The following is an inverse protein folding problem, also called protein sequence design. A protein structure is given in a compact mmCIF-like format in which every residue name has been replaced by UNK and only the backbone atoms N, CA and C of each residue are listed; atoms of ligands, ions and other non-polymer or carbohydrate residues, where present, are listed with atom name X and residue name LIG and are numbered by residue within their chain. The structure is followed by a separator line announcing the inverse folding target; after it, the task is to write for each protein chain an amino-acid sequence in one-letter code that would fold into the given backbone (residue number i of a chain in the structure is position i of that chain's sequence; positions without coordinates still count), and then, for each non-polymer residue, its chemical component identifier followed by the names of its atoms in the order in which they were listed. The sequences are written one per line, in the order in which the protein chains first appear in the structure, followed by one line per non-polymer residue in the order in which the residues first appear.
data_IF_031566258467
#
_entry.id   IF_031566258467
#
_cell.length_a   1.000
_cell.length_b   1.000
_cell.length_c   1.000
_cell.angle_alpha   90.00
_cell.angle_beta   90.00
_cell.angle_gamma   90.00
#
_symmetry.space_group_name_H-M   'P 1'
#
loop_
_entity.id
_entity.type
_entity.pdbx_description
1 polymer ?
#
# COMPACT_ATOMS: atom_id res chain seq x y z
N UNK A 1 19.80 -3.36 -36.30
CA UNK A 1 19.53 -5.07 -36.00
C UNK A 1 19.56 -5.21 -34.67
N UNK A 2 18.67 -5.03 -34.10
CA UNK A 2 18.51 -6.02 -32.67
C UNK A 2 17.24 -6.55 -31.87
N UNK A 3 16.16 -6.61 -33.13
CA UNK A 3 14.72 -7.09 -32.97
C UNK A 3 14.97 -8.68 -33.30
N UNK A 4 15.13 -9.22 -34.47
CA UNK A 4 15.02 -10.20 -34.67
C UNK A 4 15.29 -11.47 -33.62
N UNK A 5 16.71 -10.96 -33.60
CA UNK A 5 17.87 -12.30 -32.86
C UNK A 5 17.01 -12.49 -30.89
N UNK A 6 15.78 -11.75 -30.76
CA UNK A 6 15.44 -12.25 -28.85
C UNK A 6 13.94 -12.58 -29.46
N UNK A 7 13.72 -12.78 -30.56
CA UNK A 7 12.36 -13.84 -31.11
C UNK A 7 12.70 -15.13 -31.46
N UNK A 8 13.95 -15.19 -32.19
CA UNK A 8 14.11 -16.52 -32.06
C UNK A 8 14.60 -17.61 -30.52
N UNK A 9 15.01 -17.09 -29.67
CA UNK A 9 15.24 -17.82 -28.25
C UNK A 9 13.81 -17.91 -27.54
N UNK A 10 12.69 -17.12 -28.03
CA UNK A 10 11.21 -17.55 -27.70
C UNK A 10 10.95 -18.67 -28.49
N UNK A 11 10.82 -19.33 -29.81
CA UNK A 11 10.61 -20.09 -30.48
C UNK A 11 11.21 -21.34 -30.17
N UNK A 12 12.75 -20.90 -29.46
CA UNK A 12 13.67 -22.55 -28.90
C UNK A 12 12.65 -23.05 -27.89
N UNK A 13 11.85 -22.12 -26.78
CA UNK A 13 11.77 -22.77 -25.35
C UNK A 13 10.19 -23.27 -25.66
N UNK A 14 9.48 -22.71 -26.65
CA UNK A 14 8.42 -23.45 -27.07
C UNK A 14 8.66 -25.12 -27.91
N UNK A 15 9.52 -24.73 -29.08
CA UNK A 15 9.58 -25.87 -29.96
C UNK A 15 9.97 -27.03 -28.86
N UNK A 16 10.80 -26.87 -27.58
CA UNK A 16 11.26 -28.18 -27.18
C UNK A 16 10.05 -28.88 -26.27
N UNK A 17 8.76 -28.34 -26.40
CA UNK A 17 7.69 -28.83 -25.66
C UNK A 17 6.69 -29.72 -26.26
N UNK A 18 6.71 -29.86 -27.65
CA UNK A 18 6.00 -30.19 -28.60
C UNK A 18 6.29 -31.40 -29.58
N UNK A 19 7.63 -32.11 -29.19
CA UNK A 19 8.47 -33.33 -30.28
C UNK A 19 7.59 -34.32 -29.78
N UNK A 20 6.36 -34.50 -30.34
CA UNK A 20 6.39 -36.03 -30.44
C UNK A 20 4.83 -36.90 -30.40
N UNK A 21 3.81 -35.47 -30.01
CA UNK A 21 2.35 -36.09 -30.27
C UNK A 21 1.33 -35.49 -31.39
N UNK A 22 1.02 -36.64 -32.06
CA UNK A 22 -0.05 -37.13 -32.93
C UNK A 22 -1.31 -35.50 -32.63
N UNK A 23 -1.75 -35.22 -33.81
CA UNK A 23 -2.78 -33.72 -33.77
C UNK A 23 -3.77 -33.99 -33.11
N UNK A 24 -3.21 -33.58 -31.57
CA UNK A 24 -4.33 -33.02 -30.93
C UNK A 24 -4.75 -31.29 -31.20
N UNK A 25 -5.77 -30.72 -31.16
CA UNK A 25 -6.54 -29.56 -31.34
C UNK A 25 -5.54 -28.54 -30.31
N UNK A 26 -5.01 -27.34 -31.58
CA UNK A 26 -4.08 -26.37 -30.48
C UNK A 26 -4.38 -25.98 -29.49
N UNK A 27 -3.61 -25.65 -28.36
CA UNK A 27 -4.16 -25.47 -27.40
C UNK A 27 -4.30 -23.91 -26.93
N UNK A 28 -5.12 -23.54 -26.51
CA UNK A 28 -5.53 -21.74 -25.89
C UNK A 28 -4.47 -21.02 -25.25
N UNK A 29 -3.16 -19.90 -26.19
CA UNK A 29 -2.64 -19.38 -25.47
C UNK A 29 -3.12 -17.97 -25.16
N UNK A 30 -2.98 -17.21 -23.97
CA UNK A 30 -3.05 -15.96 -23.89
C UNK A 30 -2.09 -14.61 -24.43
N UNK A 31 -1.74 -13.86 -25.41
CA UNK A 31 -1.07 -13.42 -25.77
C UNK A 31 -1.05 -11.95 -25.35
N UNK A 32 -0.17 -11.12 -24.45
CA UNK A 32 -0.03 -10.07 -23.40
C UNK A 32 0.64 -9.28 -23.52
N UNK A 33 0.87 -7.98 -24.37
CA UNK A 33 1.88 -7.09 -24.34
C UNK A 33 1.42 -6.09 -22.92
N UNK A 34 2.72 -5.89 -22.61
CA UNK A 34 3.01 -5.52 -20.96
C UNK A 34 3.55 -3.81 -21.35
N UNK A 35 4.16 -3.77 -22.48
CA UNK A 35 4.68 -2.59 -23.04
C UNK A 35 4.10 -2.11 -23.93
N UNK A 36 3.21 -0.20 -24.16
CA UNK A 36 2.76 0.05 -25.13
C UNK A 36 3.90 0.28 -26.29
N UNK A 37 3.11 -0.19 -27.11
CA UNK A 37 3.80 -0.54 -28.80
C UNK A 37 4.50 -1.65 -28.98
N UNK A 38 4.25 -2.47 -27.97
CA UNK A 38 4.57 -4.12 -28.75
C UNK A 38 3.80 -4.44 -29.77
N UNK A 39 4.11 -4.64 -30.72
CA UNK A 39 3.53 -5.71 -32.10
C UNK A 39 3.23 -7.04 -31.24
N UNK A 40 1.88 -7.24 -31.53
CA UNK A 40 1.63 -8.54 -30.62
C UNK A 40 1.74 -9.80 -32.05
N UNK A 41 1.44 -9.04 -33.18
CA UNK A 41 1.70 -10.40 -34.67
C UNK A 41 2.59 -11.02 -34.71
N UNK A 42 4.00 -10.62 -34.38
CA UNK A 42 5.39 -11.39 -34.12
C UNK A 42 5.04 -12.84 -33.18
N UNK A 43 4.62 -12.16 -32.19
CA UNK A 43 4.82 -13.07 -31.33
C UNK A 43 3.18 -13.61 -31.01
N UNK A 44 1.85 -13.29 -31.66
CA UNK A 44 1.12 -14.55 -32.11
C UNK A 44 1.36 -15.80 -33.31
N UNK A 45 2.44 -14.84 -34.15
CA UNK A 45 3.11 -16.08 -35.31
C UNK A 45 4.02 -16.99 -34.36
N UNK A 46 4.59 -16.69 -34.06
CA UNK A 46 5.84 -17.75 -33.40
C UNK A 46 4.21 -18.64 -32.17
N UNK A 47 3.75 -17.72 -31.37
CA UNK A 47 2.81 -19.40 -30.88
C UNK A 47 2.20 -19.73 -32.20
N UNK A 48 1.59 -19.41 -32.57
CA UNK A 48 0.94 -20.35 -33.93
C UNK A 48 2.31 -21.57 -34.64
N UNK A 49 3.64 -21.08 -34.95
CA UNK A 49 4.46 -21.99 -35.45
C UNK A 49 4.71 -22.67 -34.41
N UNK A 50 4.29 -22.85 -33.53
CA UNK A 50 4.80 -23.63 -31.39
C UNK A 50 3.45 -24.41 -31.92
N UNK A 51 2.38 -24.59 -32.89
CA UNK A 51 0.95 -25.47 -32.24
C UNK A 51 -0.06 -24.90 -31.36
N UNK A 52 0.37 -23.55 -31.24
CA UNK A 52 -0.95 -22.86 -30.01
C UNK A 52 -2.15 -22.12 -30.95
N UNK A 53 -2.98 -21.90 -30.26
CA UNK A 53 -4.33 -21.06 -30.76
C UNK A 53 -3.97 -19.86 -30.12
N UNK A 54 -3.56 -18.54 -30.62
CA UNK A 54 -3.08 -17.58 -30.04
C UNK A 54 -4.61 -16.66 -29.73
N UNK A 55 -4.83 -16.25 -28.31
CA UNK A 55 -6.02 -15.84 -28.23
C UNK A 55 -5.27 -14.26 -27.18
N UNK A 56 -5.84 -13.30 -27.98
CA UNK A 56 -5.44 -11.47 -27.74
C UNK A 56 -6.02 -10.95 -26.53
N UNK A 57 -4.91 -10.83 -25.76
CA UNK A 57 -5.82 -10.35 -24.00
C UNK A 57 -5.32 -8.85 -24.12
N UNK A 58 -6.82 -8.26 -24.38
CA UNK A 58 -6.89 -6.63 -24.73
C UNK A 58 -7.01 -6.17 -22.63
N UNK A 59 -6.72 -5.50 -22.19
CA UNK A 59 -6.31 -5.07 -20.77
C UNK A 59 -7.19 -3.17 -20.95
N UNK A 60 -7.93 -3.12 -19.89
CA UNK A 60 -8.75 -1.51 -19.83
C UNK A 60 -7.30 -0.43 -19.19
N UNK A 61 -7.48 0.50 -19.50
CA UNK A 61 -7.14 1.43 -18.85
C UNK A 61 -6.74 1.53 -17.32
N UNK A 62 -5.67 2.04 -17.20
CA UNK A 62 -5.43 2.38 -15.49
C UNK A 62 -6.35 3.80 -14.87
N UNK A 63 -6.98 3.77 -13.73
CA UNK A 63 -7.42 4.73 -13.36
C UNK A 63 -6.81 5.44 -12.52
N UNK A 64 -5.93 5.30 -12.04
CA UNK A 64 -5.21 5.97 -11.06
C UNK A 64 -4.62 7.48 -10.71
N UNK A 65 -4.48 7.71 -12.31
CA UNK A 65 -4.06 9.10 -13.09
C UNK A 65 -5.50 10.34 -12.13
N UNK A 66 -6.62 10.00 -12.45
CA UNK A 66 -7.44 10.95 -11.94
C UNK A 66 -7.48 10.76 -10.39
N UNK A 67 -7.51 9.60 -9.70
CA UNK A 67 -7.76 9.91 -8.42
C UNK A 67 -6.01 10.38 -7.57
N UNK A 68 -4.86 10.57 -8.22
CA UNK A 68 -3.70 11.13 -7.95
C UNK A 68 -4.81 12.62 -8.33
N UNK A 69 -5.06 13.40 -9.42
CA UNK A 69 -4.87 14.64 -9.42
C UNK A 69 -5.88 15.08 -8.36
N UNK A 70 -6.76 14.29 -8.38
CA UNK A 70 -8.11 14.96 -6.99
C UNK A 70 -7.07 15.12 -5.46
N UNK A 71 -6.32 14.07 -5.60
CA UNK A 71 -5.81 14.41 -4.74
C UNK A 71 -4.69 15.60 -4.05
N UNK A 72 -4.02 15.64 -5.48
CA UNK A 72 -2.99 16.50 -5.75
C UNK A 72 -3.80 18.02 -5.32
N UNK A 73 -4.83 18.34 -5.88
CA UNK A 73 -5.80 19.25 -5.83
C UNK A 73 -6.28 19.63 -4.40
N UNK A 74 -6.81 18.38 -3.67
CA UNK A 74 -7.21 18.74 -2.13
C UNK A 74 -6.04 19.17 -1.38
N UNK A 75 -4.38 18.56 -1.50
CA UNK A 75 -3.66 18.83 -0.94
C UNK A 75 -3.12 20.31 -1.03
N UNK A 76 -3.60 21.08 -2.50
CA UNK A 76 -3.33 22.84 -2.88
C UNK A 76 -4.48 23.57 -2.33
N UNK A 77 -5.68 22.93 -2.09
CA UNK A 77 -6.75 23.41 -1.24
C UNK A 77 -6.74 23.44 0.13
N UNK A 78 -5.91 22.45 0.81
CA UNK A 78 -5.39 22.67 2.32
C UNK A 78 -4.45 23.70 2.32
N UNK A 79 -3.40 23.52 1.57
CA UNK A 79 -2.33 24.63 1.60
C UNK A 79 -2.78 26.34 1.49
N UNK A 80 -3.92 26.20 0.77
CA UNK A 80 -4.73 27.36 0.27
C UNK A 80 -5.34 28.21 1.42
N UNK A 81 -5.91 27.30 2.08
CA UNK A 81 -6.96 27.25 3.52
C UNK A 81 -6.16 27.55 4.76
N UNK A 82 -4.79 26.98 4.41
CA UNK A 82 -3.99 27.30 5.57
C UNK A 82 -3.42 29.06 5.70
N UNK A 83 -3.28 29.40 4.08
CA UNK A 83 -2.41 30.66 3.85
C UNK A 83 -3.40 31.36 4.20
N UNK A 84 -4.52 31.08 3.45
CA UNK A 84 -5.48 32.37 3.98
C UNK A 84 -6.51 32.23 5.31
N UNK A 85 -5.40 31.80 6.29
CA UNK A 85 -5.75 31.32 7.70
C UNK A 85 -7.48 30.51 7.81
N UNK A 86 -7.76 29.89 7.28
CA UNK A 86 -9.02 28.94 7.33
C UNK A 86 -8.73 27.67 7.70
N UNK A 87 -8.22 27.75 9.15
CA UNK A 87 -7.10 26.22 9.65
C UNK A 87 -8.54 25.25 9.31
N UNK A 88 -10.00 25.84 10.01
CA UNK A 88 -10.70 24.56 10.21
C UNK A 88 -11.23 23.90 9.29
N UNK A 89 -11.21 24.43 7.98
CA UNK A 89 -11.33 23.89 6.59
C UNK A 89 -9.96 23.59 6.06
N UNK A 90 -8.52 23.47 6.65
CA UNK A 90 -7.62 23.05 6.19
C UNK A 90 -7.67 21.24 6.83
N UNK A 91 -7.74 21.31 8.38
CA UNK A 91 -8.31 20.26 8.79
C UNK A 91 -9.45 19.12 8.52
N UNK A 92 -10.63 20.01 8.10
CA UNK A 92 -11.85 19.27 7.45
C UNK A 92 -11.22 18.45 6.20
N UNK A 93 -10.44 18.88 5.09
CA UNK A 93 -9.82 18.61 4.09
C UNK A 93 -8.73 17.29 4.28
N UNK A 94 -8.32 17.55 4.87
CA UNK A 94 -7.22 16.49 5.41
C UNK A 94 -7.56 15.38 6.37
N UNK A 95 -8.46 15.74 7.21
CA UNK A 95 -9.11 14.52 7.40
C UNK A 95 -9.91 13.48 6.79
N UNK A 96 -10.54 14.08 5.61
CA UNK A 96 -11.01 12.97 4.45
C UNK A 96 -9.90 12.37 3.88
N UNK A 97 -8.88 13.11 3.81
CA UNK A 97 -7.44 13.03 2.77
C UNK A 97 -6.63 11.65 3.03
N UNK A 98 -6.01 11.42 3.72
CA UNK A 98 -4.90 11.17 4.68
C UNK A 98 -5.25 9.54 4.25
N UNK A 99 -6.24 9.01 4.62
CA UNK A 99 -6.87 7.29 4.72
C UNK A 99 -6.69 6.57 2.68
N UNK A 100 -7.69 8.07 2.31
CA UNK A 100 -7.64 7.44 0.95
C UNK A 100 -6.51 8.21 0.25
N UNK A 101 -5.61 8.73 0.19
CA UNK A 101 -4.73 9.36 0.11
C UNK A 101 -3.13 8.60 -0.09
N UNK A 102 -2.94 7.44 0.98
CA UNK A 102 -2.03 6.78 1.24
C UNK A 102 -1.83 5.66 0.09
N UNK A 103 -2.36 5.10 -0.37
CA UNK A 103 -2.44 3.67 -1.43
C UNK A 103 -1.82 4.71 -2.51
N UNK A 104 -2.06 5.34 -2.69
CA UNK A 104 -1.44 5.99 -3.90
C UNK A 104 0.41 7.26 -3.62
N UNK A 105 -0.17 8.09 -2.37
CA UNK A 105 1.28 8.80 -2.38
C UNK A 105 1.84 8.06 -1.14
N UNK A 106 2.16 6.79 -0.99
CA UNK A 106 3.06 5.58 0.08
C UNK A 106 3.90 4.87 -1.48
N UNK A 107 3.56 5.58 -2.43
CA UNK A 107 4.42 4.86 -3.97
C UNK A 107 5.50 5.81 -4.00
N UNK A 108 6.63 5.52 -4.36
CA UNK A 108 7.83 6.28 -4.60
C UNK A 108 7.84 7.22 -5.31
N UNK A 109 7.27 7.02 -6.58
CA UNK A 109 6.76 8.39 -7.30
C UNK A 109 6.35 9.26 -6.87
N UNK A 110 5.92 8.53 -6.01
CA UNK A 110 4.39 10.49 -4.90
C UNK A 110 5.18 10.53 -3.98
N UNK A 111 6.32 10.58 -3.63
CA UNK A 111 7.18 10.91 -2.59
C UNK A 111 7.12 12.46 -1.78
N UNK A 112 6.97 13.23 -3.22
CA UNK A 112 7.05 14.79 -2.98
C UNK A 112 5.49 15.08 -2.44
N UNK A 113 4.20 14.54 -3.03
CA UNK A 113 3.13 14.60 -2.59
C UNK A 113 2.77 14.14 -1.22
N UNK A 114 3.60 12.83 -0.77
CA UNK A 114 3.79 12.45 0.49
C UNK A 114 3.94 13.26 1.61
N UNK A 115 5.08 14.07 1.34
CA UNK A 115 5.89 14.72 2.17
C UNK A 115 4.77 15.72 2.56
N UNK A 116 4.35 16.51 1.23
CA UNK A 116 3.17 17.72 1.29
C UNK A 116 1.82 17.35 2.35
N UNK A 117 1.51 16.17 2.35
CA UNK A 117 0.27 15.13 3.21
C UNK A 117 1.33 15.44 4.22
N UNK A 118 2.30 15.19 4.61
CA UNK A 118 2.59 14.77 6.29
C UNK A 118 3.07 16.63 6.86
N UNK A 119 3.57 16.80 5.52
CA UNK A 119 4.23 18.57 6.10
C UNK A 119 3.02 19.28 6.55
N UNK A 120 1.83 19.60 5.64
CA UNK A 120 0.23 20.30 6.06
C UNK A 120 -0.27 19.58 7.19
N UNK A 121 -0.42 18.29 7.83
CA UNK A 121 -0.75 17.27 8.92
C UNK A 121 0.20 18.18 9.96
N UNK A 122 1.21 19.05 10.06
CA UNK A 122 1.80 18.61 10.74
C UNK A 122 1.70 20.34 11.20
N UNK A 123 1.16 21.46 10.20
CA UNK A 123 0.63 22.47 10.24
C UNK A 123 -0.26 22.42 10.81
N UNK A 124 -1.59 21.58 11.02
CA UNK A 124 -2.55 21.50 11.33
C UNK A 124 -2.76 21.52 12.67
N UNK A 125 -1.87 20.36 13.33
CA UNK A 125 -1.35 20.68 15.13
C UNK A 125 -0.55 21.74 15.50
N UNK A 126 0.14 22.35 14.51
CA UNK A 126 0.47 23.27 15.36
C UNK A 126 -0.45 24.71 15.63
N UNK A 127 -1.20 24.45 14.59
CA UNK A 127 -2.29 25.39 14.81
C UNK A 127 -3.47 25.20 15.75
N UNK A 128 -3.46 23.90 16.52
CA UNK A 128 -3.81 23.74 17.67
C UNK A 128 -3.34 24.53 18.61
N UNK A 129 -2.57 24.62 19.06
CA UNK A 129 -1.78 25.14 20.29
C UNK A 129 -1.20 23.83 20.80
N UNK A 130 -1.40 22.86 20.33
CA UNK A 130 -0.25 21.61 20.92
C UNK A 130 0.85 20.88 20.20
N UNK A 131 2.14 21.54 20.01
CA UNK A 131 3.07 20.88 19.82
C UNK A 131 3.16 19.82 19.28
N UNK A 132 3.03 19.07 20.36
CA UNK A 132 2.97 17.67 20.44
C UNK A 132 2.03 16.78 19.27
N UNK A 133 1.06 17.16 19.00
CA UNK A 133 0.15 17.01 17.38
C UNK A 133 1.02 17.25 16.58
N UNK A 134 1.98 18.11 16.08
CA UNK A 134 2.71 18.50 15.07
C UNK A 134 3.75 17.70 15.19
N UNK A 135 4.43 17.66 15.97
CA UNK A 135 6.38 16.78 16.10
C UNK A 135 6.36 15.22 15.27
N UNK A 136 5.30 14.57 15.21
CA UNK A 136 5.13 13.06 14.44
C UNK A 136 5.09 13.47 12.96
N UNK A 137 4.39 14.38 12.67
CA UNK A 137 4.17 14.77 11.17
C UNK A 137 5.11 15.35 10.35
N UNK A 138 5.93 16.43 11.34
CA UNK A 138 7.09 17.31 10.82
C UNK A 138 8.15 15.97 10.73
N UNK A 139 8.21 14.84 11.59
CA UNK A 139 8.81 13.75 12.23
C UNK A 139 9.17 12.69 10.49
N UNK A 140 7.53 12.65 10.33
CA UNK A 140 7.22 11.72 9.11
C UNK A 140 7.65 12.56 7.96
N UNK A 141 7.60 13.92 7.72
CA UNK A 141 7.35 14.61 6.52
C UNK A 141 9.48 14.64 6.56
N UNK A 142 10.41 14.59 7.12
CA UNK A 142 11.04 14.24 7.28
C UNK A 142 12.30 12.77 7.12
N UNK A 143 11.47 11.78 7.55
CA UNK A 143 11.97 10.77 7.38
C UNK A 143 11.72 10.44 5.63
N UNK A 144 10.53 11.02 4.99
CA UNK A 144 10.30 11.26 3.34
C UNK A 144 10.88 12.02 3.18
N UNK A 145 11.60 13.13 2.93
CA UNK A 145 12.18 14.12 2.82
C UNK A 145 13.71 14.44 3.84
N UNK A 146 14.59 14.08 4.05
CA UNK A 146 15.35 14.34 5.06
C UNK A 146 16.16 15.88 4.90
N UNK A 147 16.51 16.48 3.58
CA UNK A 147 16.80 17.52 3.67
C UNK A 147 15.42 18.71 2.89
N UNK A 148 14.67 18.56 2.95
CA UNK A 148 13.81 19.70 2.52
C UNK A 148 13.40 20.47 3.33
N UNK A 149 13.19 21.00 3.41
CA UNK A 149 12.48 22.56 4.10
C UNK A 149 11.34 23.10 4.27
N UNK A 150 10.56 23.59 5.14
CA UNK A 150 9.41 24.85 4.68
C UNK A 150 10.35 25.61 3.56
N UNK A 151 9.30 26.49 2.64
CA UNK A 151 9.98 27.02 1.76
C UNK A 151 10.06 28.62 2.87
N UNK A 152 11.31 28.77 2.38
CA UNK A 152 11.22 30.60 3.37
C UNK A 152 10.33 31.73 2.90
N UNK A 153 9.96 32.11 3.89
CA UNK A 153 9.09 33.61 3.82
C UNK A 153 7.47 33.33 3.27
N UNK A 154 7.36 31.88 3.08
CA UNK A 154 5.87 31.57 2.99
C UNK A 154 5.02 30.88 3.94
N UNK A 155 5.96 30.66 4.92
CA UNK A 155 5.21 30.07 6.42
C UNK A 155 5.89 30.97 7.74
N UNK A 156 5.09 31.32 8.55
CA UNK A 156 5.57 32.37 9.80
C UNK A 156 6.98 31.39 10.32
N UNK A 157 7.25 32.25 11.40
CA UNK A 157 8.41 31.98 11.91
C UNK A 157 8.12 30.49 13.19
N UNK A 158 7.26 30.42 13.66
CA UNK A 158 6.30 29.29 14.30
C UNK A 158 7.14 28.04 13.58
N UNK A 159 6.67 28.03 12.50
CA UNK A 159 6.55 26.66 11.57
C UNK A 159 8.06 26.43 11.29
N UNK A 160 9.06 27.15 11.51
CA UNK A 160 10.15 27.27 10.98
C UNK A 160 10.97 26.61 12.69
N UNK A 161 10.12 27.26 14.00
CA UNK A 161 10.63 26.54 15.26
C UNK A 161 10.21 25.51 15.31
N UNK A 162 8.73 24.97 14.65
CA UNK A 162 8.20 23.44 15.17
C UNK A 162 8.75 22.40 14.64
N UNK A 163 9.65 22.69 12.74
CA UNK A 163 9.70 21.53 12.52
C UNK A 163 11.35 22.00 12.72
N UNK A 164 12.15 23.12 13.23
CA UNK A 164 13.31 22.33 13.92
C UNK A 164 13.43 21.79 15.35
N UNK A 165 12.39 21.72 15.69
CA UNK A 165 12.46 20.85 16.82
C UNK A 165 12.51 19.20 16.45
N UNK A 166 11.17 19.29 15.14
CA UNK A 166 11.37 17.79 15.01
C UNK A 166 12.67 17.07 14.73
N UNK A 167 13.54 18.12 13.66
CA UNK A 167 14.70 18.01 13.62
C UNK A 167 15.47 17.44 14.46
N UNK A 168 16.03 18.29 15.66
CA UNK A 168 16.57 18.02 16.40
C UNK A 168 16.40 16.75 17.08
N UNK A 169 14.50 16.50 17.06
CA UNK A 169 13.85 15.41 17.88
C UNK A 169 14.67 14.02 17.57
N UNK A 170 14.67 14.01 15.61
CA UNK A 170 15.08 12.62 14.85
C UNK A 170 16.35 12.78 14.87
N UNK A 171 17.14 13.84 15.13
CA UNK A 171 18.98 13.31 14.99
C UNK A 171 18.68 12.78 16.43
N UNK A 172 18.24 12.44 17.40
CA UNK A 172 18.23 12.06 18.53
C UNK A 172 18.02 10.55 18.68
N UNK A 173 16.92 10.26 17.76
CA UNK A 173 16.41 9.04 17.51
C UNK A 173 17.47 7.84 16.95
N UNK A 174 17.94 6.26 17.16
CA UNK A 174 18.90 5.72 16.70
C UNK A 174 17.58 4.76 15.51
N UNK A 175 18.57 4.49 14.56
CA UNK A 175 17.45 4.49 13.69
C UNK A 175 17.77 2.56 14.23
N UNK A 176 16.65 1.59 13.97
CA UNK A 176 16.86 0.33 14.20
C UNK A 176 15.94 -1.04 12.86
N UNK A 177 16.36 -1.46 12.58
CA UNK A 177 16.03 -3.07 12.22
C UNK A 177 14.63 -3.24 12.96
N UNK A 178 13.39 -3.05 11.58
CA UNK A 178 12.15 -3.38 11.95
C UNK A 178 12.11 -5.05 11.22
N UNK A 179 11.62 -5.67 12.23
CA UNK A 179 11.45 -7.50 11.48
C UNK A 179 9.59 -6.76 10.79
N UNK A 180 9.76 -7.33 9.42
CA UNK A 180 8.66 -7.05 8.72
C UNK A 180 8.16 -9.23 8.64
N UNK A 181 7.31 -9.13 8.99
CA UNK A 181 6.62 -10.05 7.98
C UNK A 181 5.26 -10.13 7.34
N UNK A 182 5.52 -10.36 5.96
CA UNK A 182 4.70 -10.06 5.23
C UNK A 182 3.90 -10.97 4.41
N UNK A 183 2.59 -11.47 3.71
CA UNK A 183 2.04 -12.58 3.60
C UNK A 183 1.17 -11.56 2.51
N UNK A 184 1.87 -11.93 1.14
CA UNK A 184 2.35 -12.85 0.29
C UNK A 184 3.77 -13.02 0.24
N UNK A 185 4.95 -13.83 0.45
CA UNK A 185 6.02 -13.52 0.53
C UNK A 185 7.21 -12.70 -0.30
N UNK A 186 5.93 -12.66 -1.27
CA UNK A 186 6.71 -11.86 -2.61
C UNK A 186 5.78 -10.24 -2.83
N UNK A 187 5.26 -9.82 -1.80
CA UNK A 187 4.41 -8.54 -1.70
C UNK A 187 5.43 -7.50 -1.84
N UNK A 188 5.53 -6.50 -2.94
CA UNK A 188 5.99 -5.00 -2.48
C UNK A 188 5.72 -4.39 -1.19
N UNK A 189 6.98 -3.98 -0.58
CA UNK A 189 6.85 -3.12 0.28
C UNK A 189 7.45 -1.60 0.43
N UNK A 190 6.98 -0.52 0.58
CA UNK A 190 7.46 0.72 0.19
C UNK A 190 6.85 1.06 1.81
N UNK A 191 7.94 1.78 2.47
CA UNK A 191 7.87 2.52 3.31
C UNK A 191 8.57 4.11 3.39
N UNK A 192 7.64 5.14 3.58
CA UNK A 192 8.26 6.44 3.34
C UNK A 192 8.63 6.91 1.95
N UNK A 193 7.60 6.44 1.12
CA UNK A 193 8.02 6.23 -0.41
C UNK A 193 9.54 5.66 -1.44
N UNK A 194 10.26 4.71 0.08
CA UNK A 194 10.99 4.68 -0.40
C UNK A 194 10.60 2.42 -1.16
N UNK A 195 11.63 2.41 -1.88
CA UNK A 195 10.77 0.39 -2.00
C UNK A 195 11.60 -0.10 -0.76
N UNK A 196 11.59 -0.97 -0.38
CA UNK A 196 12.09 -2.31 0.15
C UNK A 196 12.90 -3.48 -0.50
N UNK A 197 13.81 -3.26 -0.65
CA UNK A 197 14.55 -4.33 -1.97
C UNK A 197 15.13 -5.69 -1.62
N UNK A 198 15.56 -5.76 0.02
CA UNK A 198 16.20 -7.01 0.49
C UNK A 198 15.35 -7.36 1.84
N UNK A 199 14.17 -8.36 1.90
CA UNK A 199 13.60 -8.41 3.03
C UNK A 199 14.21 -9.06 4.11
N UNK A 200 15.63 -9.61 4.01
CA UNK A 200 16.48 -10.17 4.57
C UNK A 200 17.58 -9.58 5.25
N UNK A 201 17.68 -7.87 4.83
CA UNK A 201 17.67 -6.92 5.72
C UNK A 201 17.14 -5.42 5.78
N UNK A 202 16.23 -5.82 6.86
CA UNK A 202 15.37 -4.90 7.36
C UNK A 202 15.69 -3.77 7.44
N UNK A 203 14.66 -2.63 6.57
CA UNK A 203 15.32 -1.24 6.79
C UNK A 203 15.85 -0.91 8.19
N UNK A 204 16.46 -0.17 8.38
CA UNK A 204 16.42 0.69 9.63
C UNK A 204 16.12 1.83 9.56
N UNK A 205 14.91 1.77 10.36
CA UNK A 205 13.52 2.96 11.33
C UNK A 205 13.84 3.64 12.12
N UNK A 206 14.07 4.59 12.21
CA UNK A 206 13.65 5.78 13.41
C UNK A 206 12.86 5.59 14.16
N UNK A 207 12.48 5.60 15.65
CA UNK A 207 11.48 5.46 16.21
C UNK A 207 10.14 6.72 15.61
N UNK A 208 8.90 6.32 15.58
CA UNK A 208 8.07 7.26 15.16
C UNK A 208 6.69 7.09 14.27
N UNK A 209 6.52 7.94 12.95
CA UNK A 209 5.48 8.07 12.46
C UNK A 209 6.14 7.44 11.37
N UNK A 210 5.25 6.28 10.53
CA UNK A 210 5.96 5.93 9.04
C UNK A 210 4.89 5.47 8.10
N UNK A 211 4.80 6.15 6.78
CA UNK A 211 3.80 5.54 5.92
C UNK A 211 4.38 4.34 5.60
N UNK A 212 3.60 2.88 5.82
CA UNK A 212 3.88 1.90 5.03
C UNK A 212 2.60 1.48 3.85
N UNK A 213 3.04 1.21 2.92
CA UNK A 213 2.43 1.09 1.68
C UNK A 213 3.01 -0.73 1.45
N UNK A 214 1.94 -1.89 1.75
CA UNK A 214 2.57 -3.47 1.35
C UNK A 214 1.19 -3.42 0.19
N UNK A 215 1.69 -4.47 -1.33
CA UNK A 215 0.81 -4.79 -2.30
C UNK A 215 1.29 -5.68 -2.65
N UNK A 216 0.65 -6.42 -3.40
CA UNK A 216 1.14 -7.64 -4.01
C UNK A 216 -0.05 -7.71 -5.10
N UNK A 217 0.20 -8.27 -6.65
CA UNK A 217 -0.87 -8.39 -7.84
C UNK A 217 -1.80 -10.01 -6.80
N UNK A 218 -3.10 -9.34 -6.94
CA UNK A 218 -4.29 -10.32 -6.69
C UNK A 218 -4.93 -9.92 -5.00
N UNK A 219 -3.89 -8.98 -4.23
CA UNK A 219 -4.72 -8.75 -3.02
C UNK A 219 -4.88 -7.21 -2.89
N UNK A 220 -5.62 -7.24 -2.00
CA UNK A 220 -5.98 -5.57 -1.70
C UNK A 220 -4.58 -5.22 -1.02
N UNK A 221 -4.23 -4.04 -1.34
CA UNK A 221 -3.28 -3.16 -0.58
C UNK A 221 -3.18 -2.63 0.65
N UNK A 222 -2.09 -2.87 1.38
CA UNK A 222 -2.43 -2.25 2.94
C UNK A 222 -1.49 -1.00 2.60
N UNK A 223 -2.19 -0.23 2.98
CA UNK A 223 -1.70 1.26 3.07
C UNK A 223 -2.17 1.96 4.37
N UNK A 224 -1.07 2.25 5.17
CA UNK A 224 -1.57 2.95 6.49
C UNK A 224 0.11 3.69 7.38
N UNK A 225 -0.49 4.40 8.30
CA UNK A 225 0.39 4.86 8.94
C UNK A 225 0.82 4.04 10.01
N UNK A 226 2.12 4.23 10.68
CA UNK A 226 2.42 3.35 11.45
C UNK A 226 3.35 3.80 12.49
N UNK A 227 3.06 3.76 14.05
CA UNK A 227 4.32 4.19 14.43
C UNK A 227 5.25 3.04 15.02
N UNK A 228 6.27 3.44 14.81
CA UNK A 228 7.67 2.20 14.66
C UNK A 228 7.90 2.40 15.98
N UNK A 229 7.30 1.38 16.85
CA UNK A 229 8.21 0.81 18.62
C UNK A 229 9.27 0.08 17.84
N UNK A 230 9.39 -1.21 19.10
CA UNK A 230 10.40 -2.05 19.57
C UNK A 230 9.72 -4.06 18.51
N UNK A 231 8.56 -3.95 18.10
CA UNK A 231 7.36 -4.49 17.60
C UNK A 231 7.87 -5.01 16.10
N UNK A 232 7.93 -6.60 15.95
CA UNK A 232 7.70 -6.94 14.92
C UNK A 232 6.10 -6.46 14.14
N UNK A 233 6.33 -5.95 12.90
CA UNK A 233 4.78 -5.48 12.02
C UNK A 233 4.89 -6.77 11.61
N UNK A 234 3.82 -7.62 11.41
CA UNK A 234 3.20 -8.50 11.08
C UNK A 234 1.92 -8.13 9.66
N UNK A 235 2.15 -8.04 8.79
CA UNK A 235 1.03 -7.35 7.60
C UNK A 235 0.69 -8.81 6.85
N UNK A 236 -0.81 -9.24 6.37
CA UNK A 236 -1.36 -10.17 5.80
C UNK A 236 -2.37 -9.79 4.93
N UNK A 237 -1.92 -9.26 3.73
CA UNK A 237 -2.70 -9.05 2.37
C UNK A 237 -3.95 -9.76 2.48
N UNK A 238 -5.65 -9.42 1.50
CA UNK A 238 -6.53 -9.87 2.06
C UNK A 238 -6.50 -10.10 0.36
N UNK A 239 -7.01 -11.33 0.06
CA UNK A 239 -7.24 -11.58 -1.61
C UNK A 239 -8.17 -9.99 -1.64
N UNK A 240 -8.30 -9.67 -3.60
CA UNK A 240 -9.10 -8.52 -3.46
C UNK A 240 -10.08 -9.34 -4.52
N UNK A 241 -10.45 -10.19 -4.96
CA UNK A 241 -11.93 -10.44 -5.28
C UNK A 241 -12.41 -9.62 -6.45
N UNK A 242 -11.84 -8.71 -7.31
CA UNK A 242 -11.30 -8.59 -8.32
C UNK A 242 -11.30 -8.87 -9.44
N UNK A 243 -11.93 -9.14 -10.84
CA UNK A 243 -11.26 -9.68 -12.09
C UNK A 243 -10.08 -9.83 -12.29
N UNK A 244 -9.46 -10.78 -12.51
CA UNK A 244 -8.06 -10.87 -13.08
C UNK A 244 -7.09 -9.99 -13.77
N UNK A 245 -8.12 -9.95 -14.79
CA UNK A 245 -7.80 -9.09 -15.87
C UNK A 245 -8.22 -7.56 -15.22
N UNK A 246 -8.58 -7.12 -14.25
CA UNK A 246 -8.48 -6.07 -14.10
C UNK A 246 -7.52 -5.46 -13.17
N UNK A 247 -6.99 -6.34 -12.58
CA UNK A 247 -5.90 -6.39 -11.45
C UNK A 247 -4.56 -6.59 -12.63
N UNK A 248 -4.69 -7.37 -13.43
CA UNK A 248 -3.42 -7.12 -14.56
C UNK A 248 -3.33 -6.09 -15.31
N UNK A 249 -4.86 -5.42 -15.29
CA UNK A 249 -4.59 -4.26 -16.17
C UNK A 249 -4.07 -3.08 -15.25
N UNK A 250 -4.20 -2.60 -13.97
CA UNK A 250 -4.21 -2.25 -12.89
C UNK A 250 -2.52 -2.05 -12.56
N UNK A 251 -2.21 -3.09 -12.70
CA UNK A 251 -0.50 -3.28 -12.48
C UNK A 251 0.38 -2.70 -13.22
N UNK A 252 -0.11 -3.11 -14.75
CA UNK A 252 0.71 -3.11 -15.99
C UNK A 252 0.39 -0.89 -15.65
N UNK A 253 -0.57 -0.57 -15.78
CA UNK A 253 -0.85 0.88 -15.58
C UNK A 253 0.68 1.67 -14.96
N UNK A 254 0.62 0.74 -13.70
CA UNK A 254 1.53 0.86 -12.63
C UNK A 254 3.23 1.06 -13.38
N UNK A 255 3.24 0.36 -14.34
CA UNK A 255 4.33 -0.30 -14.25
C UNK A 255 5.35 -0.99 -13.23
N UNK A 256 4.34 -1.58 -12.75
CA UNK A 256 4.88 -2.33 -11.32
C UNK A 256 4.82 -4.13 -11.00
N UNK A 257 4.77 -4.20 -12.21
CA UNK A 257 4.38 -5.74 -12.81
C UNK A 257 6.08 -6.66 -12.64
N UNK A 258 6.02 -7.17 -11.19
CA UNK A 258 7.26 -8.47 -11.63
C UNK A 258 7.11 -9.31 -11.94
N UNK A 259 7.50 -10.47 -12.65
CA UNK A 259 7.04 -11.74 -14.00
C UNK A 259 7.91 -12.40 -12.81
N UNK A 260 8.85 -11.92 -11.80
CA UNK A 260 9.44 -13.41 -11.10
C UNK A 260 8.36 -13.23 -9.95
N UNK A 261 7.55 -12.61 -9.41
CA UNK A 261 7.24 -12.61 -8.28
C UNK A 261 6.18 -13.81 -8.81
N UNK A 262 5.72 -14.64 -7.47
CA UNK A 262 5.06 -15.76 -7.70
C UNK A 262 3.03 -15.65 -7.96
N UNK A 263 2.71 -13.88 -6.96
CA UNK A 263 1.46 -13.32 -7.30
C UNK A 263 1.34 -12.90 -8.66
N UNK A 264 2.43 -11.99 -9.50
CA UNK A 264 2.52 -11.58 -10.54
C UNK A 264 1.93 -13.17 -11.96
N UNK A 265 2.69 -13.86 -11.38
CA UNK A 265 2.43 -14.95 -12.23
C UNK A 265 1.04 -16.33 -12.25
N UNK A 266 0.53 -15.78 -10.93
CA UNK A 266 -1.28 -16.52 -10.59
C UNK A 266 -1.68 -15.41 -11.29
N UNK A 267 -1.39 -13.85 -11.36
CA UNK A 267 -2.53 -12.96 -11.70
C UNK A 267 -2.57 -13.35 -13.21
N UNK A 268 -1.53 -13.63 -13.79
CA UNK A 268 -1.50 -13.81 -15.29
C UNK A 268 -1.95 -14.77 -16.04
N UNK A 269 -2.24 -16.03 -14.97
CA UNK A 269 -2.71 -17.00 -15.38
C UNK A 269 -4.24 -16.91 -15.30
N UNK A 270 -4.52 -16.76 -14.27
CA UNK A 270 -5.71 -16.23 -13.66
C UNK A 270 -6.76 -15.00 -15.18
N UNK A 271 -5.96 -14.22 -15.28
CA UNK A 271 -6.20 -13.28 -16.39
C UNK A 271 -6.36 -14.04 -18.08
N UNK A 272 -5.13 -14.88 -17.81
CA UNK A 272 -5.27 -15.70 -19.19
C UNK A 272 -6.17 -16.79 -18.75
N UNK A 273 -6.94 -17.59 -18.14
CA UNK A 273 -7.92 -18.23 -17.71
C UNK A 273 -9.77 -17.66 -18.41
N UNK A 274 -9.48 -16.05 -17.52
CA UNK A 274 -10.65 -15.43 -17.64
C UNK A 274 -11.03 -15.44 -19.00
N UNK A 275 -10.20 -15.27 -20.44
CA UNK A 275 -10.55 -15.22 -21.81
C UNK A 275 -9.61 -16.50 -22.67
N UNK A 276 -10.13 -17.73 -22.25
CA UNK A 276 -10.05 -18.87 -22.22
C UNK A 276 -9.01 -19.78 -22.28
N UNK A 277 -7.73 -19.24 -22.20
CA UNK A 277 -6.55 -19.44 -22.26
C UNK A 277 -5.96 -20.77 -21.36
N UNK A 278 -5.02 -21.79 -21.56
CA UNK A 278 -4.54 -22.90 -20.29
C UNK A 278 -3.22 -21.66 -20.28
N UNK A 279 -2.40 -20.94 -20.89
CA UNK A 279 -1.24 -20.45 -21.03
C UNK A 279 -0.91 -19.34 -21.05
N UNK A 280 -0.07 -18.48 -20.61
CA UNK A 280 -0.04 -16.79 -21.13
C UNK A 280 1.53 -16.63 -21.86
N UNK A 281 1.86 -16.63 -22.67
CA UNK A 281 3.05 -15.47 -23.36
C UNK A 281 3.05 -13.93 -22.78
N UNK A 282 3.19 -13.34 -22.37
CA UNK A 282 3.92 -12.18 -21.87
C UNK A 282 4.87 -11.59 -22.34
N UNK A 283 4.60 -10.33 -23.21
CA UNK A 283 5.45 -9.71 -24.45
C UNK A 283 5.84 -8.73 -24.00
N UNK A 284 6.75 -8.22 -23.72
CA UNK A 284 7.70 -6.53 -23.08
C UNK A 284 8.98 -6.49 -24.01
N UNK A 285 8.74 -4.88 -24.14
CA UNK A 285 10.32 -4.30 -25.11
C UNK A 285 11.70 -4.75 -24.47
N UNK A 286 11.60 -5.65 -23.83
CA UNK A 286 13.08 -6.55 -23.06
C UNK A 286 12.67 -8.24 -23.39
N UNK A 287 11.89 -8.76 -24.25
CA UNK A 287 11.62 -9.67 -24.45
C UNK A 287 10.24 -10.36 -24.62
N UNK A 288 10.04 -11.54 -24.64
CA UNK A 288 8.64 -12.50 -24.34
C UNK A 288 8.98 -13.43 -22.88
N UNK A 289 8.35 -14.08 -22.44
CA UNK A 289 8.16 -14.85 -21.52
C UNK A 289 6.81 -15.81 -21.80
N UNK A 290 7.37 -16.88 -21.24
CA UNK A 290 6.33 -18.13 -21.39
C UNK A 290 5.98 -18.46 -19.79
N UNK A 291 4.44 -18.17 -19.54
CA UNK A 291 4.38 -18.49 -17.84
C UNK A 291 2.74 -19.61 -18.19
N UNK A 292 2.91 -20.42 -18.03
CA UNK A 292 2.06 -22.10 -17.80
C UNK A 292 2.05 -22.81 -16.82
N UNK A 293 1.01 -23.33 -16.43
CA UNK A 293 -0.16 -24.19 -15.62
C UNK A 293 1.22 -24.88 -14.48
N UNK A 294 1.69 -25.85 -15.76
CA UNK A 294 2.08 -27.11 -14.92
C UNK A 294 3.41 -26.49 -13.96
N UNK A 295 4.00 -25.01 -14.33
CA UNK A 295 5.12 -24.44 -13.04
C UNK A 295 4.52 -23.87 -12.28
N UNK A 296 3.14 -23.63 -11.98
CA UNK A 296 2.71 -22.75 -11.16
C UNK A 296 1.91 -23.31 -10.47
N UNK A 297 0.72 -24.43 -10.71
CA UNK A 297 0.34 -25.26 -9.44
C UNK A 297 1.45 -26.35 -8.46
N UNK A 298 2.40 -26.50 -8.68
CA UNK A 298 3.36 -26.95 -7.77
C UNK A 298 3.42 -26.34 -6.70
N UNK A 299 3.59 -24.86 -6.79
CA UNK A 299 4.62 -24.24 -5.68
C UNK A 299 4.17 -23.03 -4.66
N UNK A 300 2.42 -22.72 -4.92
CA UNK A 300 2.00 -22.30 -4.11
C UNK A 300 0.72 -22.29 -3.75
N UNK A 301 0.03 -22.67 -2.72
CA UNK A 301 -1.42 -23.05 -2.82
C UNK A 301 -2.49 -21.57 -2.43
N UNK A 302 -1.67 -21.11 -1.86
CA UNK A 302 -2.63 -19.52 -1.05
C UNK A 302 -2.87 -18.46 -2.52
N UNK A 303 -1.60 -18.18 -3.40
CA UNK A 303 -2.00 -17.37 -4.48
C UNK A 303 -2.71 -18.71 -5.82
N UNK A 304 -2.92 -19.16 -5.47
CA UNK A 304 -3.99 -19.87 -6.07
C UNK A 304 -5.21 -20.14 -5.72
N UNK A 305 -5.32 -19.60 -4.09
CA UNK A 305 -6.45 -19.75 -3.89
C UNK A 305 -7.38 -17.99 -3.91
N UNK A 306 -6.17 -17.60 -3.70
CA UNK A 306 -6.46 -15.67 -3.52
C UNK A 306 -7.07 -15.90 -5.08
N UNK A 307 -7.24 -16.24 -6.28
CA UNK A 307 -7.65 -16.15 -7.42
C UNK A 307 -8.67 -17.13 -7.70
N UNK A 308 -8.70 -18.43 -7.11
CA UNK A 308 -10.11 -18.74 -7.42
C UNK A 308 -11.31 -17.97 -6.99
N UNK A 309 -12.11 -17.97 -7.73
CA UNK A 309 -13.50 -17.26 -8.13
C UNK A 309 -14.16 -17.37 -6.20
N UNK A 310 -14.38 -16.70 -5.87
CA UNK A 310 -15.14 -17.28 -4.40
C UNK A 310 -15.76 -18.14 -4.37
N UNK A 311 -15.85 -19.77 -3.97
CA UNK A 311 -16.35 -20.49 -3.74
C UNK A 311 -17.50 -20.53 -3.48
N UNK A 312 -18.91 -20.55 -4.50
CA UNK A 312 -19.85 -19.90 -4.17
C UNK A 312 -20.22 -20.61 -2.97
N UNK A 313 -20.45 -19.48 -2.52
CA UNK A 313 -20.72 -20.15 -0.66
C UNK A 313 -21.69 -20.48 -0.84
N UNK A 314 -22.25 -22.38 -0.38
CA UNK A 314 -23.45 -22.88 0.06
C UNK A 314 -24.20 -21.88 0.97
N UNK A 315 -24.74 -20.98 0.57
CA UNK A 315 -25.62 -20.38 1.66
C UNK A 315 -25.95 -21.86 2.70
N UNK A 316 -25.60 -21.34 3.90
CA UNK A 316 -25.86 -22.16 5.15
C UNK A 316 -27.73 -22.39 4.93
N UNK A 317 -27.90 -23.92 4.39
CA UNK A 317 -29.13 -24.23 4.61
C UNK A 317 -30.04 -23.50 5.24
N UNK A 318 -31.31 -22.77 5.51
CA UNK A 318 -32.01 -22.11 6.26
C UNK A 318 -32.47 -23.47 7.46
N UNK A 319 -31.88 -23.04 8.69
CA UNK A 319 -32.39 -23.57 9.65
C UNK A 319 -33.46 -24.05 9.90
N UNK A 320 -34.02 -25.08 10.08
CA UNK A 320 -35.38 -25.90 9.88
C UNK A 320 -35.95 -25.03 11.07
N UNK A 321 -37.12 -24.43 10.45
CA UNK A 321 -38.15 -23.20 11.32
C UNK A 321 -38.27 -23.71 12.36
N UNK A 322 -37.71 -23.31 13.89
CA UNK A 322 -38.10 -24.47 14.84
C UNK A 322 -38.91 -22.89 15.63
N UNK A 323 -39.99 -23.30 15.70
CA UNK A 323 -41.41 -22.87 17.05
C UNK A 323 -41.14 -22.52 17.85
N UNK A 324 -40.90 -20.98 18.06
CA UNK A 324 -40.85 -19.96 19.07
C UNK A 324 -42.01 -20.25 19.94
N UNK A 325 -41.70 -21.00 20.72
CA UNK A 325 -42.35 -21.06 22.12
C UNK A 325 -42.25 -19.93 23.07
N UNK A 326 -43.11 -18.63 23.69
CA UNK A 326 -42.68 -17.95 24.50
C UNK A 326 -42.89 -18.82 25.67
N UNK A 327 -42.08 -18.11 26.68
CA UNK A 327 -41.67 -18.10 28.16
C UNK A 327 -40.85 -17.13 28.62
N UNK A 328 -41.56 -16.46 29.11
CA UNK A 328 -41.43 -15.49 30.17
C UNK A 328 -40.14 -15.50 31.59
N UNK A 329 -39.23 -15.27 31.28
CA UNK A 329 -38.43 -15.30 32.71
C UNK A 329 -37.02 -14.28 33.44
N UNK A 330 -37.42 -13.15 33.72
CA UNK A 330 -36.46 -12.35 34.35
C UNK A 330 -35.85 -12.79 35.18
N UNK A 331 -34.52 -11.71 35.57
CA UNK A 331 -33.57 -11.90 36.70
C UNK A 331 -32.93 -10.60 36.75
N UNK A 332 -33.15 -9.83 38.15
CA UNK A 332 -32.28 -8.77 38.65
C UNK A 332 -31.32 -8.97 38.84
N UNK A 333 -30.58 -7.89 39.02
CA UNK A 333 -29.73 -6.88 40.23
C UNK A 333 -28.48 -7.52 40.41
N UNK A 334 -27.56 -7.04 40.36
CA UNK A 334 -26.16 -7.04 41.33
C UNK A 334 -24.94 -6.10 41.00
N UNK A 335 -25.60 -4.86 41.53
CA UNK A 335 -24.24 -4.12 41.52
C UNK A 335 -23.21 -3.99 42.77
N UNK A 336 -22.01 -3.49 42.90
CA UNK A 336 -21.33 -3.31 44.39
C UNK A 336 -20.21 -3.23 43.68
N UNK A 337 -19.78 -1.88 44.35
CA UNK A 337 -18.49 -1.12 44.95
C UNK A 337 -18.76 -0.24 46.05
N UNK A 338 -18.17 -0.30 47.16
CA UNK A 338 -17.97 -0.06 48.19
C UNK A 338 -17.45 1.41 48.45
N UNK A 339 -17.96 2.19 49.08
CA UNK A 339 -17.33 3.84 49.66
C UNK A 339 -17.24 3.82 51.18
N UNK A 340 -16.10 3.58 51.91
CA UNK A 340 -15.43 3.80 53.05
C UNK A 340 -14.33 4.76 53.27
N UNK A 341 -14.95 6.46 53.91
CA UNK A 341 -14.07 7.60 54.21
C UNK A 341 -12.98 7.09 55.35
N UNK A 342 -11.91 7.60 55.17
CA UNK A 342 -12.03 8.42 56.70
C UNK A 342 -10.39 9.25 56.56
N UNK A 343 -10.87 10.63 56.18
CA UNK A 343 -10.22 11.72 57.10
C UNK A 343 -8.73 11.95 57.82
N UNK A 344 -7.78 12.49 58.14
CA UNK A 344 -7.22 13.16 59.01
C UNK A 344 -6.94 14.42 58.35
N UNK A 345 -6.69 15.54 59.15
CA UNK A 345 -6.44 17.38 58.98
C UNK A 345 -5.09 17.22 59.58
N UNK A 346 -4.08 18.49 59.01
CA UNK A 346 -3.37 19.01 59.29
C UNK A 346 -2.81 20.14 58.60
N UNK A 347 -2.84 21.15 58.87
CA UNK A 347 -2.71 23.24 58.75
C UNK A 347 -1.44 22.80 58.81
N UNK A 348 -0.44 23.70 58.08
CA UNK A 348 0.35 24.39 58.14
C UNK A 348 0.91 25.31 57.08
N UNK A 349 0.53 26.69 57.95
CA UNK A 349 1.39 28.14 57.14
C UNK A 349 2.66 28.53 56.58
N UNK A 350 2.46 29.10 55.18
CA UNK A 350 3.33 29.79 55.41
C UNK A 350 4.87 29.63 55.23
N UNK A 351 5.94 31.13 54.43
CA UNK A 351 5.81 31.89 53.74
C UNK A 351 6.48 31.98 52.49
N UNK A 352 6.15 32.97 51.89
CA UNK A 352 6.72 33.61 50.56
C UNK A 352 8.09 33.87 50.66
N UNK A 353 8.31 33.75 49.39
CA UNK A 353 9.82 34.38 49.47
C UNK A 353 10.12 34.74 47.61
N UNK A 354 10.12 36.68 47.85
CA UNK A 354 10.11 37.03 47.01
C UNK A 354 11.46 38.09 46.69
N UNK A 355 12.50 37.09 45.70
CA UNK A 355 13.91 37.52 45.41
C UNK A 355 13.41 38.92 44.21
N UNK A 356 13.76 39.95 44.71
CA UNK A 356 13.86 40.99 43.40
C UNK A 356 15.10 41.28 42.91
N UNK A 357 15.25 40.46 41.56
CA UNK A 357 16.88 41.59 41.13
C UNK A 357 16.25 42.76 40.27
N UNK A 358 16.68 43.93 40.81
CA UNK A 358 16.14 44.93 39.93
C UNK A 358 17.71 45.43 40.19
N UNK A 359 18.05 46.45 38.80
CA UNK A 359 19.85 47.08 38.71
C UNK A 359 19.60 48.19 39.51
N UNK A 360 20.39 48.56 39.47
CA UNK A 360 21.26 50.07 39.61
C UNK A 360 22.01 50.61 38.98
N UNK A 361 22.58 51.60 38.69
CA UNK A 361 22.83 52.38 37.05
C UNK A 361 24.08 52.31 36.84
#
# INVERSE_FOLDING_TARGET
MPRAVRLAAIVTVIALATAGAHAAPPRPIAVVAIDPGVALTDAQAAARAAGFAPVVMTLPPGEDASALAAIEADLDAARAAWLGQRRAEMVAILDGLVGRALPILARSEQRAALWQLAFLRGLAGLGEATPEAATPWFGLALEIEPNRRPEPGTYPPAVDGGFAVAVEEQGRRIARAVALDVTPADARIVIDGVPVLDRARPRQLRRGLHAILVEAPGFVADARLIEVGDQPLTIALAPSGEPPVAVLAAWLARGSLDLEARSTQAVVLAAARAVGAEAALVVGARGARLIARARVTAWHPEAAAALAPPAATSLPAPPPARRRWWLWGGVTIGVAAAAVATVWLVTRDAPADRTQLGFAP
#
